data_IF_981363604511
#
_entry.id   IF_981363604511
#
_cell.length_a   1.000
_cell.length_b   1.000
_cell.length_c   1.000
_cell.angle_alpha   90.00
_cell.angle_beta   90.00
_cell.angle_gamma   90.00
#
_symmetry.space_group_name_H-M   'P 1'
#
loop_
_entity.id
_entity.type
_entity.pdbx_description
1 polymer ?
#
# COMPACT_ATOMS: atom_id res chain seq x y z
N UNK A 1 10.62 -36.92 12.79
CA UNK A 1 9.60 -36.00 13.36
C UNK A 1 9.89 -35.25 12.23
N UNK A 2 8.64 -34.63 11.86
CA UNK A 2 8.49 -33.52 11.29
C UNK A 2 9.35 -32.30 11.65
N UNK A 3 9.72 -31.42 11.50
CA UNK A 3 10.45 -30.39 12.67
C UNK A 3 9.40 -28.97 12.21
N UNK A 4 8.94 -28.55 13.50
CA UNK A 4 7.75 -27.67 13.29
C UNK A 4 8.57 -26.39 13.84
N UNK A 5 8.69 -25.48 12.58
CA UNK A 5 9.14 -23.95 12.93
C UNK A 5 8.09 -22.68 12.97
N UNK A 6 8.20 -21.65 13.37
CA UNK A 6 7.61 -20.46 13.75
C UNK A 6 8.16 -19.54 12.54
N UNK A 7 7.36 -19.24 11.18
CA UNK A 7 7.70 -18.27 10.31
C UNK A 7 6.75 -16.95 10.81
N UNK A 8 7.43 -15.81 11.15
CA UNK A 8 6.90 -14.48 10.91
C UNK A 8 6.71 -13.51 10.01
N UNK A 9 5.94 -13.33 9.65
CA UNK A 9 5.64 -12.60 8.56
C UNK A 9 4.89 -11.67 8.80
N UNK A 10 5.40 -10.14 7.91
CA UNK A 10 4.81 -8.91 8.00
C UNK A 10 4.39 -8.85 6.67
N UNK A 11 3.20 -8.43 6.77
CA UNK A 11 1.99 -8.24 5.53
C UNK A 11 1.74 -7.05 5.63
N UNK A 12 1.76 -6.54 4.19
CA UNK A 12 1.28 -5.13 3.88
C UNK A 12 0.07 -5.90 2.95
N UNK A 13 -1.10 -5.86 2.76
CA UNK A 13 -2.52 -5.77 1.54
C UNK A 13 -2.61 -4.66 0.61
N UNK A 14 -1.82 -4.03 0.45
CA UNK A 14 -2.06 -2.73 -0.50
C UNK A 14 -3.02 -2.36 -1.58
N UNK A 15 -3.55 -1.73 -2.06
CA UNK A 15 -5.03 -1.57 -3.03
C UNK A 15 -4.00 -1.72 -4.16
N UNK A 16 -2.61 -1.35 -4.72
CA UNK A 16 -2.00 -1.81 -5.33
C UNK A 16 -0.91 -3.13 -5.83
N UNK A 17 -0.26 -2.92 -4.78
CA UNK A 17 -0.05 -4.36 -4.16
C UNK A 17 0.37 -5.00 -3.00
N UNK A 18 0.70 -6.19 -3.07
CA UNK A 18 0.57 -6.47 -1.56
C UNK A 18 2.08 -7.31 -1.22
N UNK A 19 2.75 -6.99 -0.04
CA UNK A 19 4.09 -7.14 0.06
C UNK A 19 4.31 -7.80 1.39
N UNK A 20 4.92 -8.72 1.75
CA UNK A 20 5.68 -9.25 2.80
C UNK A 20 7.16 -9.32 2.96
N UNK A 21 7.09 -9.59 4.31
CA UNK A 21 8.59 -9.52 4.85
C UNK A 21 8.57 -10.52 5.68
N UNK A 22 9.67 -11.57 5.89
CA UNK A 22 9.86 -12.57 6.71
C UNK A 22 10.68 -13.23 7.27
N UNK A 23 10.57 -13.59 8.47
CA UNK A 23 12.29 -13.70 9.24
C UNK A 23 13.12 -14.80 8.75
N UNK A 24 12.53 -15.51 7.46
CA UNK A 24 13.38 -16.32 6.99
C UNK A 24 14.06 -16.04 6.52
N UNK A 25 13.75 -14.44 5.77
CA UNK A 25 15.01 -13.67 4.54
C UNK A 25 14.16 -13.56 3.54
N UNK A 26 12.94 -14.09 3.19
CA UNK A 26 11.96 -14.12 2.27
C UNK A 26 11.31 -12.53 2.24
N UNK A 27 11.62 -11.93 1.26
CA UNK A 27 10.87 -10.40 0.95
C UNK A 27 10.90 -10.47 -0.55
N UNK A 28 9.05 -10.35 -0.26
CA UNK A 28 8.76 -10.45 -1.88
C UNK A 28 7.21 -9.49 -2.20
N UNK A 29 6.78 -9.30 -3.00
CA UNK A 29 5.45 -8.00 -3.61
C UNK A 29 5.30 -8.77 -4.60
N UNK A 30 3.49 -8.83 -4.89
CA UNK A 30 2.58 -8.87 -5.62
C UNK A 30 2.03 -7.98 -6.21
N UNK A 31 1.70 -7.55 -7.71
CA UNK A 31 0.63 -6.36 -8.02
C UNK A 31 -0.49 -6.93 -7.46
N UNK A 32 -1.50 -6.39 -6.63
CA UNK A 32 -3.03 -6.80 -5.89
C UNK A 32 -4.01 -7.37 -6.97
N UNK A 33 -3.41 -7.81 -7.84
CA UNK A 33 -4.16 -8.02 -9.22
C UNK A 33 -4.31 -9.73 -9.14
N UNK A 34 -5.91 -10.43 -9.15
CA UNK A 34 -5.91 -11.62 -9.40
C UNK A 34 -6.69 -11.93 -10.62
N UNK A 35 -6.07 -12.73 -11.31
CA UNK A 35 -6.86 -13.07 -12.47
C UNK A 35 -7.59 -14.91 -12.78
N UNK A 36 -8.91 -15.00 -13.33
CA UNK A 36 -9.26 -16.21 -12.99
C UNK A 36 -9.59 -16.22 -14.92
N UNK A 37 -9.22 -17.36 -15.62
CA UNK A 37 -10.02 -17.51 -16.86
C UNK A 37 -11.07 -17.61 -17.53
N UNK A 38 -11.25 -17.00 -18.36
CA UNK A 38 -12.47 -16.61 -18.82
C UNK A 38 -13.31 -17.73 -19.46
N UNK A 39 -12.86 -18.90 -19.56
CA UNK A 39 -13.02 -19.87 -20.83
C UNK A 39 -12.20 -21.36 -20.83
N UNK A 40 -12.40 -22.01 -20.93
CA UNK A 40 -11.85 -23.61 -21.39
C UNK A 40 -10.59 -23.46 -22.10
N UNK A 41 -10.15 -22.45 -23.03
CA UNK A 41 -9.08 -21.95 -23.97
C UNK A 41 -8.22 -21.36 -23.47
N UNK A 42 -8.27 -19.81 -21.94
CA UNK A 42 -7.97 -19.62 -21.18
C UNK A 42 -7.15 -20.70 -20.18
N UNK A 43 -8.20 -21.10 -19.92
CA UNK A 43 -7.88 -22.35 -18.75
C UNK A 43 -6.61 -23.62 -19.06
N UNK A 44 -7.08 -23.64 -20.28
CA UNK A 44 -5.67 -24.36 -20.75
C UNK A 44 -4.64 -23.79 -21.48
N UNK A 45 -4.36 -22.57 -21.81
CA UNK A 45 -3.72 -21.72 -21.87
C UNK A 45 -2.54 -21.73 -20.81
N UNK A 46 -3.27 -21.39 -19.53
CA UNK A 46 -2.70 -21.14 -17.91
C UNK A 46 -2.46 -22.38 -17.28
N UNK A 47 -2.84 -23.60 -17.43
CA UNK A 47 -3.26 -24.80 -16.71
C UNK A 47 -3.04 -24.44 -15.27
N UNK A 48 -3.68 -23.71 -14.86
CA UNK A 48 -4.23 -23.54 -13.83
C UNK A 48 -5.62 -22.12 -13.25
N UNK A 49 -6.10 -22.58 -12.46
CA UNK A 49 -7.03 -21.72 -12.46
C UNK A 49 -7.06 -20.37 -12.04
N UNK A 50 -5.94 -19.99 -10.97
CA UNK A 50 -5.87 -18.61 -10.75
C UNK A 50 -4.64 -17.64 -11.34
N UNK A 51 -4.24 -17.09 -11.28
CA UNK A 51 -3.49 -16.00 -11.59
C UNK A 51 -3.11 -15.05 -11.40
N UNK A 52 -2.12 -14.59 -10.92
CA UNK A 52 -1.40 -13.55 -9.52
C UNK A 52 -0.52 -12.69 -10.81
N UNK A 53 -0.96 -11.27 -9.71
CA UNK A 53 0.36 -10.14 -10.51
C UNK A 53 0.33 -9.94 -11.61
N UNK A 54 1.87 -9.56 -12.17
CA UNK A 54 1.97 -9.28 -13.39
C UNK A 54 1.61 -9.79 -14.51
N UNK A 55 1.70 -11.35 -14.11
CA UNK A 55 1.21 -12.15 -15.19
C UNK A 55 -0.44 -11.85 -15.24
N UNK A 56 -1.32 -11.77 -14.43
CA UNK A 56 -2.43 -11.58 -14.31
C UNK A 56 -2.51 -9.87 -15.40
N UNK A 57 -2.19 -9.04 -14.79
CA UNK A 57 -1.94 -7.80 -15.68
C UNK A 57 -1.94 -7.52 -17.24
N UNK A 58 -0.80 -8.82 -17.53
CA UNK A 58 -0.47 -9.19 -19.11
C UNK A 58 -1.07 -9.77 -19.72
N UNK A 59 -2.52 -10.46 -19.17
CA UNK A 59 -3.19 -11.55 -20.04
C UNK A 59 -4.37 -11.08 -19.30
N UNK A 60 -4.85 -10.17 -18.75
CA UNK A 60 -6.32 -9.39 -18.87
C UNK A 60 -7.07 -9.81 -19.68
N UNK A 61 -7.06 -9.45 -20.56
CA UNK A 61 -7.81 -10.28 -21.72
C UNK A 61 -8.44 -11.35 -21.89
N UNK A 62 -7.46 -12.33 -21.54
CA UNK A 62 -8.39 -13.71 -21.35
C UNK A 62 -8.53 -14.01 -19.60
N UNK A 63 -8.56 -13.24 -18.83
CA UNK A 63 -8.53 -13.17 -17.37
C UNK A 63 -10.10 -12.19 -17.00
N UNK A 64 -10.96 -12.84 -16.46
CA UNK A 64 -11.55 -12.15 -15.32
C UNK A 64 -10.62 -11.78 -14.21
N UNK A 65 -10.49 -9.94 -14.19
CA UNK A 65 -9.29 -9.54 -13.32
C UNK A 65 -9.95 -8.89 -12.39
N UNK A 66 -9.37 -9.17 -11.24
CA UNK A 66 -10.32 -8.68 -9.40
C UNK A 66 -8.81 -7.83 -8.87
N UNK A 67 -9.00 -6.74 -8.33
CA UNK A 67 -8.59 -6.07 -7.15
C UNK A 67 -9.07 -6.18 -5.63
N UNK A 68 -9.31 -7.10 -4.95
CA UNK A 68 -9.84 -7.49 -3.90
C UNK A 68 -9.82 -5.92 -2.97
N UNK A 69 -9.15 -5.29 -3.01
CA UNK A 69 -8.76 -3.76 -1.94
C UNK A 69 -9.23 -2.97 -2.41
N UNK A 70 -9.42 -1.99 -1.77
CA UNK A 70 -9.85 -0.38 -2.17
C UNK A 70 -9.36 0.12 -1.47
N UNK A 71 -9.13 1.64 -1.30
CA UNK A 71 -8.60 2.47 -0.12
C UNK A 71 -7.80 1.67 1.18
N UNK A 72 -7.43 1.04 0.55
CA UNK A 72 -6.61 -0.02 1.67
C UNK A 72 -7.57 -1.23 2.29
N UNK A 73 -8.87 -0.79 1.97
CA UNK A 73 -9.85 -1.80 2.94
C UNK A 73 -10.19 -3.16 1.68
N UNK A 74 -10.78 -4.12 1.89
CA UNK A 74 -11.42 -5.17 1.50
C UNK A 74 -12.59 -4.41 0.73
N UNK A 75 -12.59 -4.52 -0.39
CA UNK A 75 -13.69 -3.96 -0.88
C UNK A 75 -14.93 -4.49 -1.16
N UNK A 76 -15.80 -3.95 -0.94
CA UNK A 76 -17.58 -3.94 -0.13
C UNK A 76 -17.56 -3.84 1.04
N UNK A 77 -16.22 -4.27 2.27
CA UNK A 77 -16.62 -4.51 3.51
C UNK A 77 -17.74 -3.76 3.91
N UNK A 78 -18.19 -2.75 4.00
CA UNK A 78 -19.26 -1.55 4.67
C UNK A 78 -20.01 -2.11 3.74
N UNK A 79 -20.28 -2.57 2.86
CA UNK A 79 -21.84 -3.21 2.11
C UNK A 79 -22.60 -4.31 3.33
N UNK A 80 -23.29 -5.28 2.76
CA UNK A 80 -23.91 -6.07 3.19
C UNK A 80 -23.15 -7.15 3.11
N UNK A 81 -22.70 -7.64 4.32
CA UNK A 81 -21.61 -8.95 4.14
C UNK A 81 -22.49 -10.05 3.28
N UNK A 82 -23.24 -10.31 3.20
CA UNK A 82 -24.00 -11.31 2.45
C UNK A 82 -24.04 -11.12 0.82
N UNK A 83 -23.47 -9.94 0.18
CA UNK A 83 -23.56 -9.67 -0.83
C UNK A 83 -22.19 -10.45 -1.38
N UNK A 84 -22.70 -10.76 -3.08
CA UNK A 84 -21.50 -11.95 -3.68
C UNK A 84 -20.42 -11.21 -4.21
N UNK A 85 -20.71 -9.23 -3.94
CA UNK A 85 -19.14 -8.52 -4.36
C UNK A 85 -18.21 -9.16 -3.65
N UNK A 86 -18.98 -9.16 -2.00
CA UNK A 86 -17.82 -8.76 -0.87
C UNK A 86 -17.37 -10.32 -0.84
N UNK A 87 -17.99 -11.27 -0.74
CA UNK A 87 -17.80 -12.68 -0.74
C UNK A 87 -16.42 -12.78 -1.88
N UNK A 88 -17.07 -12.25 -2.72
CA UNK A 88 -15.78 -12.91 -4.50
C UNK A 88 -14.41 -12.04 -3.84
N UNK A 89 -14.57 -10.77 -3.23
CA UNK A 89 -13.42 -9.67 -2.71
C UNK A 89 -12.50 -10.63 -1.42
N UNK A 90 -13.49 -10.94 -0.38
CA UNK A 90 -12.72 -12.08 0.65
C UNK A 90 -11.89 -13.08 -0.42
N UNK A 91 -12.63 -13.82 -0.78
CA UNK A 91 -12.00 -15.05 -1.93
C UNK A 91 -10.39 -14.30 -2.49
N UNK A 92 -11.11 -13.71 -3.57
CA UNK A 92 -9.84 -12.46 -3.93
C UNK A 92 -8.67 -12.62 -2.90
N UNK A 93 -8.74 -11.78 -2.26
CA UNK A 93 -7.86 -11.67 -1.18
C UNK A 93 -7.20 -12.87 -0.41
N UNK A 94 -8.39 -13.83 0.13
CA UNK A 94 -7.81 -15.04 1.01
C UNK A 94 -6.66 -16.07 -0.22
N UNK A 95 -6.73 -15.65 -1.43
CA UNK A 95 -5.92 -16.27 -2.68
C UNK A 95 -5.01 -15.58 -3.08
N UNK A 96 -4.99 -14.40 -2.60
CA UNK A 96 -3.44 -13.58 -2.98
C UNK A 96 -2.93 -13.63 -1.44
N UNK A 97 -3.55 -13.76 -0.37
CA UNK A 97 -2.53 -14.08 0.97
C UNK A 97 -2.08 -14.84 0.83
N UNK A 98 -2.98 -16.31 0.47
CA UNK A 98 -2.59 -17.86 0.20
C UNK A 98 -0.88 -18.00 -0.59
N UNK A 99 -1.04 -17.54 -1.96
CA UNK A 99 -0.14 -17.21 -2.29
C UNK A 99 0.73 -16.70 -2.25
N UNK A 100 0.92 -15.34 -1.34
CA UNK A 100 2.16 -14.45 -0.73
C UNK A 100 2.83 -15.58 0.66
N UNK A 101 1.66 -16.35 1.17
CA UNK A 101 2.52 -17.40 2.57
C UNK A 101 3.15 -18.54 2.13
N UNK A 102 2.62 -19.07 0.30
CA UNK A 102 3.37 -20.43 -0.11
C UNK A 102 4.58 -19.95 -0.71
N UNK A 103 4.72 -18.47 -1.24
CA UNK A 103 5.85 -18.17 -1.67
C UNK A 103 7.14 -17.57 -0.39
N UNK A 104 6.74 -17.25 0.53
CA UNK A 104 7.34 -17.65 2.07
C UNK A 104 7.79 -19.00 2.17
N UNK A 105 6.94 -20.34 2.36
CA UNK A 105 7.56 -21.00 3.03
C UNK A 105 8.41 -22.21 2.01
N UNK A 106 7.98 -21.51 0.62
CA UNK A 106 8.98 -22.27 -0.59
C UNK A 106 10.22 -21.16 -0.80
N UNK A 107 10.39 -20.56 -0.44
CA UNK A 107 11.54 -19.65 0.14
C UNK A 107 12.71 -20.40 1.02
N UNK A 108 12.29 -20.98 1.67
CA UNK A 108 13.53 -21.90 2.39
C UNK A 108 13.91 -22.86 2.40
N UNK A 109 15.35 -23.11 2.05
CA UNK A 109 15.63 -24.15 1.73
C UNK A 109 15.44 -25.69 2.74
N UNK A 110 15.32 -25.67 3.83
CA UNK A 110 15.17 -26.70 4.20
C UNK A 110 13.47 -27.28 4.00
N UNK A 111 13.68 -28.54 3.69
CA UNK A 111 12.61 -29.54 3.31
C UNK A 111 12.22 -30.18 4.40
N UNK A 112 10.84 -30.42 4.27
CA UNK A 112 10.01 -31.27 5.37
C UNK A 112 10.09 -30.42 6.69
N UNK A 113 9.99 -29.31 6.79
CA UNK A 113 9.47 -28.56 7.74
C UNK A 113 8.25 -28.09 7.69
N UNK A 114 7.29 -28.45 9.25
CA UNK A 114 5.95 -27.83 9.24
C UNK A 114 6.00 -26.42 10.11
N UNK A 115 5.40 -25.39 9.25
CA UNK A 115 5.66 -23.96 9.67
C UNK A 115 4.29 -23.75 10.98
N UNK A 116 4.02 -22.78 11.92
CA UNK A 116 3.61 -22.37 12.33
C UNK A 116 3.47 -20.67 11.79
N UNK A 117 2.40 -20.19 11.34
CA UNK A 117 2.68 -19.08 10.40
C UNK A 117 2.01 -17.94 11.42
N UNK A 118 3.05 -17.02 11.91
CA UNK A 118 2.26 -15.89 12.68
C UNK A 118 2.29 -14.45 11.59
N UNK A 119 1.40 -13.79 11.57
CA UNK A 119 1.64 -12.44 10.76
C UNK A 119 0.86 -11.50 11.34
N UNK A 120 1.97 -10.08 11.14
CA UNK A 120 1.12 -8.87 11.36
C UNK A 120 0.91 -8.06 10.06
N UNK A 121 -0.47 -7.99 9.97
CA UNK A 121 -0.96 -6.94 8.86
C UNK A 121 -1.25 -5.68 9.04
N UNK A 122 -0.61 -4.97 8.37
CA UNK A 122 -0.77 -3.50 8.13
C UNK A 122 -2.36 -3.34 7.45
N UNK A 123 -2.40 -2.19 8.20
CA UNK A 123 -3.82 -1.48 7.40
C UNK A 123 -3.94 -0.05 7.60
N UNK A 124 -4.79 0.57 6.60
CA UNK A 124 -4.83 2.23 7.00
C UNK A 124 -5.32 2.58 8.32
N UNK A 125 -4.67 3.68 8.67
CA UNK A 125 -4.70 3.79 10.31
C UNK A 125 -6.20 3.79 10.97
N UNK A 126 -7.18 4.71 10.60
CA UNK A 126 -8.53 4.71 10.77
C UNK A 126 -9.29 3.26 10.07
N UNK A 127 -8.63 2.22 9.84
CA UNK A 127 -9.73 1.03 9.43
C UNK A 127 -10.99 0.41 10.23
N UNK A 128 -11.94 0.59 9.88
CA UNK A 128 -13.13 0.06 9.98
C UNK A 128 -13.27 -0.93 11.12
N UNK A 129 -14.36 -1.07 11.98
CA UNK A 129 -14.11 -2.22 12.68
C UNK A 129 -14.72 -3.61 11.61
N UNK A 130 -15.63 -3.43 10.69
CA UNK A 130 -16.37 -4.25 9.86
C UNK A 130 -14.63 -5.05 8.76
N UNK A 131 -13.70 -3.66 8.23
CA UNK A 131 -12.13 -3.97 7.40
C UNK A 131 -11.28 -4.54 8.79
N UNK A 132 -11.47 -4.28 10.14
CA UNK A 132 -10.46 -5.34 10.52
C UNK A 132 -11.01 -6.70 10.73
N UNK A 133 -12.37 -6.86 11.16
CA UNK A 133 -12.98 -7.92 10.65
C UNK A 133 -12.62 -8.94 9.34
N UNK A 134 -12.93 -8.07 8.75
CA UNK A 134 -12.79 -9.25 7.08
C UNK A 134 -11.26 -9.46 6.76
N UNK A 135 -10.33 -8.61 7.39
CA UNK A 135 -9.01 -8.75 7.24
C UNK A 135 -8.77 -10.24 8.00
N UNK A 136 -9.25 -10.18 9.47
CA UNK A 136 -9.17 -11.32 10.23
C UNK A 136 -9.57 -12.28 9.44
N UNK A 137 -10.62 -12.64 8.57
CA UNK A 137 -11.43 -13.72 8.09
C UNK A 137 -10.82 -13.79 6.68
N UNK A 138 -9.77 -12.85 6.33
CA UNK A 138 -9.24 -13.32 4.62
C UNK A 138 -7.36 -14.27 5.85
N UNK A 139 -7.25 -13.65 6.77
CA UNK A 139 -6.02 -14.91 7.38
C UNK A 139 -6.61 -15.91 7.74
N UNK A 140 -7.66 -15.86 8.26
CA UNK A 140 -8.07 -17.30 8.89
C UNK A 140 -7.89 -18.64 7.87
N UNK A 141 -7.57 -19.59 8.87
CA UNK A 141 -6.73 -20.55 7.96
C UNK A 141 -5.40 -20.74 6.85
N UNK A 142 -4.84 -19.30 7.16
CA UNK A 142 -3.69 -19.48 6.10
C UNK A 142 -2.60 -19.11 7.21
N UNK A 143 -3.03 -17.99 8.26
CA UNK A 143 -2.10 -17.89 9.42
C UNK A 143 -2.91 -18.33 10.57
N UNK A 144 -1.75 -19.36 11.42
CA UNK A 144 -2.31 -19.51 13.00
C UNK A 144 -2.17 -18.59 14.24
N UNK A 145 -1.21 -17.35 13.99
CA UNK A 145 -1.42 -16.57 14.69
C UNK A 145 -1.46 -14.97 13.83
N UNK A 146 -2.59 -14.01 13.94
CA UNK A 146 -2.40 -12.57 13.39
C UNK A 146 -2.65 -11.97 14.20
N UNK A 147 -2.16 -10.10 13.83
CA UNK A 147 -2.47 -9.22 14.53
C UNK A 147 -2.65 -8.08 13.13
N UNK A 148 -3.46 -6.87 13.69
CA UNK A 148 -3.67 -5.81 12.46
C UNK A 148 -3.18 -4.99 13.42
N UNK A 149 -2.63 -4.37 12.49
CA UNK A 149 -1.55 -2.68 12.85
C UNK A 149 -1.70 -1.85 12.30
N UNK A 150 -1.60 -0.90 12.32
CA UNK A 150 -1.45 0.52 11.61
C UNK A 150 -0.58 0.27 10.52
N UNK A 151 -0.72 0.36 9.30
CA UNK A 151 0.60 1.06 8.28
C UNK A 151 1.68 2.28 8.88
N UNK A 152 1.56 3.37 8.81
CA UNK A 152 2.11 4.05 9.22
C UNK A 152 3.04 3.84 10.72
N UNK A 153 2.52 3.32 11.77
CA UNK A 153 2.81 2.36 12.65
C UNK A 153 3.84 1.67 12.62
N UNK A 154 3.61 0.22 11.72
CA UNK A 154 4.27 -0.23 11.46
C UNK A 154 5.64 0.12 10.52
N UNK A 155 5.37 1.13 9.91
CA UNK A 155 6.71 1.80 9.10
C UNK A 155 7.56 2.66 10.59
N UNK A 156 6.94 3.16 11.36
CA UNK A 156 7.65 3.71 12.42
C UNK A 156 8.46 3.09 13.35
N UNK A 157 7.83 1.35 13.51
CA UNK A 157 8.36 0.45 14.22
C UNK A 157 9.44 -0.05 13.49
N UNK A 158 9.61 -0.37 12.77
CA UNK A 158 10.47 -0.89 11.44
C UNK A 158 11.98 0.28 11.10
N UNK A 159 11.59 1.59 11.23
CA UNK A 159 12.56 2.52 11.40
C UNK A 159 13.20 2.87 12.79
N UNK A 160 12.43 2.31 13.82
CA UNK A 160 12.62 2.71 15.21
C UNK A 160 12.66 4.07 15.70
N UNK A 161 11.20 4.91 14.79
CA UNK A 161 11.08 5.79 15.05
C UNK A 161 9.60 5.76 16.14
N UNK A 162 10.03 5.60 17.30
CA UNK A 162 8.66 5.33 18.45
C UNK A 162 8.35 6.66 19.15
N UNK A 163 8.61 7.76 18.88
CA UNK A 163 8.83 8.82 19.30
C UNK A 163 9.05 10.15 18.88
N UNK A 164 8.48 11.36 19.28
CA UNK A 164 8.91 12.20 18.33
C UNK A 164 9.41 12.61 17.19
N UNK A 165 8.27 12.08 16.66
CA UNK A 165 8.52 11.37 14.41
C UNK A 165 7.19 11.40 14.20
N UNK A 166 6.68 12.04 12.82
CA UNK A 166 5.37 12.28 11.89
C UNK A 166 5.64 11.16 10.62
N UNK A 167 5.11 10.19 10.95
CA UNK A 167 4.91 9.41 9.49
C UNK A 167 3.79 9.61 8.40
N UNK A 168 4.22 9.86 7.12
CA UNK A 168 3.27 10.44 6.31
C UNK A 168 3.16 8.83 5.08
N UNK A 169 2.53 7.90 5.12
CA UNK A 169 2.21 6.59 4.47
C UNK A 169 1.48 7.09 3.15
N UNK A 170 2.22 7.23 1.68
CA UNK A 170 1.40 7.61 0.95
C UNK A 170 1.31 6.28 -0.10
N UNK A 171 0.06 5.23 0.28
CA UNK A 171 -0.31 4.31 -0.23
C UNK A 171 -0.88 4.59 -1.72
N UNK A 172 -1.40 3.43 -2.33
CA UNK A 172 -2.07 3.75 -3.73
C UNK A 172 -3.63 3.90 -3.64
N UNK A 173 -4.18 3.91 -2.36
CA UNK A 173 -5.79 4.20 -2.30
C UNK A 173 -5.47 5.42 -0.95
N UNK A 174 -4.48 5.44 0.23
CA UNK A 174 -5.10 6.26 0.99
C UNK A 174 -3.79 6.81 1.49
N UNK A 175 -3.75 8.41 1.92
CA UNK A 175 -2.65 8.51 2.81
C UNK A 175 -3.06 8.41 4.19
N UNK A 176 -1.50 7.83 4.98
CA UNK A 176 -2.15 7.58 6.20
C UNK A 176 -0.96 8.68 6.72
N UNK A 177 -1.20 9.62 7.63
CA UNK A 177 -0.36 10.13 9.03
C UNK A 177 -0.66 9.37 10.11
N UNK A 178 0.41 9.89 10.62
CA UNK A 178 0.37 8.83 12.14
C UNK A 178 1.65 9.58 12.96
N UNK A 179 0.94 10.24 14.10
CA UNK A 179 1.99 10.86 15.23
C UNK A 179 2.54 9.87 16.33
N UNK A 180 3.92 9.67 16.33
CA UNK A 180 4.48 8.98 17.22
C UNK A 180 5.01 9.51 19.31
N UNK A 181 4.79 8.91 19.75
CA UNK A 181 5.28 9.79 21.44
C UNK A 181 5.53 8.61 22.36
N UNK A 182 5.65 7.80 21.76
CA UNK A 182 6.34 6.09 22.83
C UNK A 182 5.67 5.55 23.26
N UNK A 183 3.88 5.74 22.78
CA UNK A 183 3.34 4.05 22.94
C UNK A 183 2.25 4.15 21.93
N UNK A 184 1.55 3.48 21.92
CA UNK A 184 1.06 2.94 20.69
C UNK A 184 0.08 3.82 20.30
N UNK A 185 -0.18 4.14 18.76
CA UNK A 185 -0.72 5.30 18.40
C UNK A 185 -2.62 5.07 18.61
N UNK A 186 -3.23 6.05 19.17
CA UNK A 186 -4.37 6.13 19.43
C UNK A 186 -5.53 6.72 17.83
N UNK A 187 -6.46 6.87 18.32
CA UNK A 187 -7.15 7.19 16.44
C UNK A 187 -6.60 8.70 16.55
N UNK A 188 -7.08 9.27 17.58
CA UNK A 188 -6.59 10.90 17.54
C UNK A 188 -5.14 10.88 17.14
N UNK A 189 -4.27 9.87 16.88
CA UNK A 189 -2.68 10.47 16.54
C UNK A 189 -2.76 10.27 15.06
N UNK A 190 -3.79 10.02 14.48
CA UNK A 190 -3.56 9.07 13.03
C UNK A 190 -4.98 10.06 12.66
N UNK A 191 -4.26 10.40 11.08
CA UNK A 191 -5.18 10.74 10.06
C UNK A 191 -5.05 9.94 8.47
N UNK A 192 -6.31 9.48 8.26
CA UNK A 192 -6.42 8.99 6.83
C UNK A 192 -6.60 10.19 5.78
N UNK A 193 -6.49 10.20 4.63
CA UNK A 193 -7.24 10.99 3.65
C UNK A 193 -7.21 10.07 2.14
N UNK A 194 -7.85 10.19 1.47
CA UNK A 194 -8.02 9.07 -0.14
C UNK A 194 -7.63 10.03 -1.45
N UNK A 195 -7.30 10.90 -0.93
CA UNK A 195 -6.19 11.91 -2.00
C UNK A 195 -4.51 11.17 -2.39
N UNK A 196 -4.92 9.94 -2.84
CA UNK A 196 -3.27 8.69 -2.86
C UNK A 196 -2.70 8.87 -4.12
N UNK A 197 -1.93 7.75 -4.53
CA UNK A 197 -1.38 7.53 -5.97
C UNK A 197 -2.67 7.07 -6.79
N UNK A 198 -4.09 6.29 -6.83
CA UNK A 198 -5.27 6.49 -7.36
C UNK A 198 -5.95 7.92 -7.59
N UNK A 199 -5.86 8.82 -6.72
CA UNK A 199 -6.46 9.63 -7.05
C UNK A 199 -5.44 10.59 -8.11
N UNK A 200 -4.13 10.16 -7.55
CA UNK A 200 -3.43 11.43 -8.88
C UNK A 200 -3.30 10.65 -10.80
N UNK A 201 -3.92 9.49 -10.18
CA UNK A 201 -4.05 8.44 -11.71
C UNK A 201 -5.18 9.50 -12.14
N UNK A 202 -6.61 9.21 -11.55
CA UNK A 202 -7.98 9.44 -11.98
C UNK A 202 -7.63 11.39 -12.41
N UNK A 203 -6.70 12.10 -11.55
CA UNK A 203 -6.18 13.47 -12.01
C UNK A 203 -5.77 13.37 -12.84
N UNK A 204 -4.48 12.92 -13.42
CA UNK A 204 -3.80 12.87 -14.62
C UNK A 204 -4.78 12.45 -16.10
N UNK A 205 -4.85 11.11 -15.63
CA UNK A 205 -6.06 10.81 -16.90
C UNK A 205 -6.99 11.60 -17.46
N UNK A 206 -7.47 12.94 -16.50
CA UNK A 206 -8.92 13.68 -16.59
C UNK A 206 -7.87 15.05 -17.63
N UNK A 207 -6.45 15.45 -16.35
CA UNK A 207 -5.87 16.16 -17.47
C UNK A 207 -5.25 15.81 -19.08
N UNK A 208 -4.96 14.84 -19.12
CA UNK A 208 -4.42 13.93 -20.44
C UNK A 208 -5.80 14.51 -21.35
N UNK A 209 -6.83 13.42 -21.08
CA UNK A 209 -7.98 13.62 -21.91
C UNK A 209 -8.73 14.75 -22.41
N UNK A 210 -8.18 16.23 -21.07
CA UNK A 210 -8.43 17.74 -21.22
C UNK A 210 -7.92 18.20 -22.38
N UNK A 211 -6.74 17.62 -23.24
CA UNK A 211 -5.62 18.39 -23.59
C UNK A 211 -5.59 17.58 -24.97
N UNK A 212 -5.67 16.16 -24.69
CA UNK A 212 -5.87 15.74 -26.23
C UNK A 212 -6.67 14.43 -26.31
N UNK A 213 -7.94 15.28 -26.97
CA UNK A 213 -9.23 15.05 -27.38
C UNK A 213 -8.93 13.20 -28.15
N UNK A 214 -8.33 13.78 -28.47
CA UNK A 214 -7.80 11.86 -30.01
C UNK A 214 -7.28 11.12 -29.13
N UNK A 215 -6.80 11.17 -28.09
CA UNK A 215 -6.07 9.75 -27.24
C UNK A 215 -7.48 9.02 -27.13
N UNK A 216 -6.73 7.88 -26.61
CA UNK A 216 -7.34 6.70 -26.31
C UNK A 216 -6.24 6.08 -25.07
N UNK A 217 -6.80 6.63 -24.23
CA UNK A 217 -6.18 5.93 -22.37
C UNK A 217 -6.92 5.05 -21.78
N UNK A 218 -6.27 3.95 -20.95
CA UNK A 218 -6.84 3.15 -19.88
C UNK A 218 -6.42 3.96 -18.38
N UNK A 219 -6.62 3.46 -17.49
CA UNK A 219 -6.14 3.83 -16.42
C UNK A 219 -4.96 3.60 -15.95
N UNK A 220 -4.82 2.25 -16.22
CA UNK A 220 -3.88 1.31 -15.82
C UNK A 220 -2.61 1.86 -17.05
N UNK A 221 -2.71 2.77 -18.16
CA UNK A 221 -1.84 3.19 -18.57
C UNK A 221 -1.17 4.63 -17.91
N UNK A 222 -2.14 5.06 -17.48
CA UNK A 222 -1.78 6.28 -16.80
C UNK A 222 -1.10 5.95 -15.42
N UNK A 223 -1.60 4.98 -14.85
CA UNK A 223 -0.65 4.47 -13.43
C UNK A 223 0.84 4.18 -14.28
N UNK A 224 1.12 3.36 -15.08
CA UNK A 224 2.56 3.10 -15.67
C UNK A 224 3.32 4.30 -15.90
N UNK A 225 2.64 5.11 -16.79
CA UNK A 225 3.01 6.42 -17.01
C UNK A 225 3.71 7.57 -15.85
N UNK A 226 2.39 7.59 -14.40
CA UNK A 226 3.17 8.27 -13.72
C UNK A 226 4.11 7.29 -12.80
N UNK A 227 4.31 6.11 -12.40
CA UNK A 227 5.08 5.54 -11.97
C UNK A 227 6.55 5.39 -12.60
N UNK A 228 6.39 5.30 -14.14
CA UNK A 228 7.68 5.80 -14.44
C UNK A 228 8.43 7.37 -14.46
N UNK A 229 7.44 8.02 -14.42
CA UNK A 229 8.26 9.41 -14.42
C UNK A 229 7.69 10.22 -13.68
N UNK A 230 7.02 10.18 -12.34
CA UNK A 230 6.31 10.99 -11.24
C UNK A 230 6.98 12.23 -10.71
N UNK A 231 7.13 13.61 -10.84
CA UNK A 231 7.77 14.59 -10.20
C UNK A 231 6.49 15.68 -10.36
N UNK A 232 7.34 16.65 -9.32
CA UNK A 232 6.22 17.65 -8.69
C UNK A 232 7.55 19.02 -9.37
N UNK A 233 9.23 18.94 -9.37
CA UNK A 233 9.50 19.82 -9.59
C UNK A 233 9.09 20.83 -10.74
N UNK A 234 9.51 22.17 -10.41
CA UNK A 234 9.55 23.12 -11.73
C UNK A 234 10.64 23.09 -12.94
N UNK A 235 11.84 22.65 -11.96
CA UNK A 235 12.90 22.33 -13.23
C UNK A 235 12.74 20.89 -13.21
N UNK A 236 13.25 20.43 -14.67
CA UNK A 236 13.25 18.84 -15.29
C UNK A 236 13.23 18.93 -16.74
N UNK A 237 13.15 18.20 -17.19
CA UNK A 237 12.94 17.57 -18.65
C UNK A 237 11.44 17.49 -18.95
N UNK A 238 11.49 17.71 -20.45
CA UNK A 238 10.25 17.16 -21.08
C UNK A 238 9.66 16.01 -21.03
N UNK A 239 8.46 15.46 -20.05
CA UNK A 239 7.79 14.25 -20.65
C UNK A 239 6.91 14.12 -21.62
N UNK A 240 7.62 12.72 -22.19
CA UNK A 240 6.73 12.33 -23.28
C UNK A 240 6.74 11.25 -23.22
N UNK A 241 4.99 11.27 -23.44
CA UNK A 241 4.85 9.52 -23.33
C UNK A 241 4.52 9.10 -24.93
N UNK A 242 4.47 7.78 -25.15
CA UNK A 242 3.74 6.92 -26.63
C UNK A 242 2.16 6.45 -26.24
N UNK A 243 1.25 7.05 -26.98
CA UNK A 243 -0.17 6.29 -26.62
C UNK A 243 -1.13 6.18 -28.22
N UNK A 244 -1.56 5.85 -28.18
CA UNK A 244 -2.59 5.13 -29.33
C UNK A 244 -2.96 6.43 -29.66
N UNK A 245 -3.11 7.12 -31.28
CA UNK A 245 -4.16 7.70 -32.05
C UNK A 245 -4.71 6.88 -33.11
N UNK A 246 -6.05 6.97 -33.04
CA UNK A 246 -6.94 5.71 -33.98
C UNK A 246 -5.83 4.75 -34.77
N UNK A 247 -5.13 3.79 -33.95
CA UNK A 247 -4.31 2.71 -33.85
C UNK A 247 -2.75 3.23 -34.22
N UNK A 248 -2.49 4.35 -34.31
CA UNK A 248 -0.61 4.70 -34.72
C UNK A 248 -0.43 5.35 -33.39
N UNK A 249 0.70 4.69 -33.09
CA UNK A 249 1.78 5.27 -31.51
C UNK A 249 1.92 6.74 -31.58
N UNK A 250 1.43 7.82 -31.02
CA UNK A 250 2.07 9.17 -31.18
C UNK A 250 2.83 9.51 -30.00
N UNK A 251 3.43 10.45 -30.09
CA UNK A 251 4.22 11.16 -29.06
C UNK A 251 3.35 12.58 -28.63
N UNK A 252 3.02 12.27 -27.43
CA UNK A 252 2.18 13.32 -26.66
C UNK A 252 3.08 14.09 -25.48
N UNK A 253 3.53 15.00 -25.09
CA UNK A 253 3.60 15.82 -23.60
C UNK A 253 3.05 16.29 -22.95
N UNK A 254 3.24 15.26 -21.92
CA UNK A 254 2.47 15.57 -20.53
C UNK A 254 2.98 16.17 -19.12
N UNK A 255 3.75 16.51 -19.77
CA UNK A 255 4.90 17.23 -18.48
C UNK A 255 3.84 18.14 -17.36
N UNK A 256 3.36 19.07 -17.76
CA UNK A 256 2.81 19.87 -17.01
C UNK A 256 1.31 19.09 -15.98
N UNK A 257 0.62 18.14 -17.16
CA UNK A 257 -0.90 17.33 -16.63
C UNK A 257 -0.09 16.33 -15.71
N UNK A 258 1.37 15.88 -15.62
CA UNK A 258 1.79 15.24 -14.70
C UNK A 258 2.07 15.58 -13.14
N UNK A 259 2.83 16.87 -13.33
CA UNK A 259 3.17 17.63 -12.70
C UNK A 259 2.16 18.21 -11.67
N UNK A 260 1.33 18.58 -12.47
CA UNK A 260 -0.44 19.19 -11.92
C UNK A 260 -0.94 18.24 -10.89
N UNK A 261 -0.93 16.90 -11.58
CA UNK A 261 -1.52 15.69 -11.07
C UNK A 261 -1.01 15.34 -9.67
N UNK A 262 0.39 15.26 -10.06
CA UNK A 262 1.14 14.87 -8.52
C UNK A 262 0.89 16.05 -7.55
N UNK A 263 1.59 17.04 -7.94
CA UNK A 263 0.71 18.49 -6.90
C UNK A 263 -0.32 18.23 -5.90
N UNK A 264 -1.49 17.48 -6.34
CA UNK A 264 -2.73 18.23 -6.19
C UNK A 264 -2.98 17.10 -4.51
N UNK A 265 -2.09 16.46 -4.16
CA UNK A 265 -2.01 15.32 -3.06
C UNK A 265 -1.40 16.24 -1.84
N UNK A 266 -0.69 17.00 -2.31
CA UNK A 266 0.06 18.04 -1.07
C UNK A 266 -0.78 18.54 -0.14
N UNK A 267 -1.82 19.42 -0.56
CA UNK A 267 -2.29 20.21 0.11
C UNK A 267 -2.88 19.76 1.42
N UNK A 268 -3.58 18.59 1.27
CA UNK A 268 -4.62 17.69 2.33
C UNK A 268 -3.55 17.02 3.19
N UNK A 269 -2.10 16.55 2.84
CA UNK A 269 -1.00 15.74 3.18
C UNK A 269 -0.79 17.23 4.73
N UNK A 270 -0.54 18.32 4.39
CA UNK A 270 0.04 19.32 5.00
C UNK A 270 -1.08 19.56 6.42
N UNK A 271 -2.49 19.70 5.54
CA UNK A 271 -2.99 19.97 6.30
C UNK A 271 -3.10 18.93 7.51
N UNK A 272 -3.45 18.03 7.28
CA UNK A 272 -3.30 16.50 8.24
C UNK A 272 -2.43 16.55 9.35
N UNK A 273 -0.75 16.50 8.57
CA UNK A 273 0.19 17.35 9.54
C UNK A 273 -0.08 18.36 10.49
N UNK A 274 -0.58 19.67 9.92
CA UNK A 274 -0.86 20.81 10.65
C UNK A 274 -1.92 20.17 11.87
N UNK A 275 -3.10 19.49 11.15
CA UNK A 275 -4.18 18.92 12.63
C UNK A 275 -3.44 18.16 13.84
N UNK A 276 -2.15 16.99 13.22
CA UNK A 276 -1.68 16.34 14.50
C UNK A 276 -0.67 16.92 15.07
N UNK A 277 0.08 18.02 14.62
CA UNK A 277 0.78 19.07 15.34
C UNK A 277 0.18 19.90 16.20
N UNK A 278 -0.63 20.91 15.81
CA UNK A 278 -1.87 21.94 16.71
C UNK A 278 -2.31 20.78 17.55
N UNK A 279 -3.06 19.45 17.51
CA UNK A 279 -3.72 18.60 18.57
C UNK A 279 -2.61 18.34 19.47
N UNK A 280 -1.31 18.23 19.53
CA UNK A 280 0.35 17.68 20.02
C UNK A 280 0.65 18.89 21.48
N UNK A 281 0.78 18.63 22.47
CA UNK A 281 1.72 19.14 23.69
C UNK A 281 2.84 20.54 22.92
N UNK A 282 2.06 21.49 23.07
CA UNK A 282 3.09 22.60 22.71
C UNK A 282 4.87 22.57 22.82
N UNK A 283 5.35 22.11 24.25
CA UNK A 283 6.29 21.83 24.45
C UNK A 283 7.29 20.76 23.31
N UNK A 284 6.34 19.81 22.58
CA UNK A 284 6.77 18.74 21.99
C UNK A 284 6.86 19.01 19.96
N UNK A 285 5.73 20.13 19.91
CA UNK A 285 5.08 20.15 18.33
C UNK A 285 6.74 20.23 17.64
N UNK A 286 7.70 21.02 18.12
CA UNK A 286 8.90 21.63 17.47
C UNK A 286 9.49 20.12 17.06
N UNK A 287 9.64 19.30 18.04
CA UNK A 287 10.42 17.82 17.62
C UNK A 287 9.61 17.02 16.57
N UNK A 288 8.45 17.36 16.52
CA UNK A 288 7.29 17.05 15.16
C UNK A 288 7.86 17.27 13.97
N UNK A 289 7.74 18.67 14.15
CA UNK A 289 8.13 19.10 12.77
C UNK A 289 9.51 19.21 12.43
N UNK A 290 10.34 18.74 13.18
CA UNK A 290 11.79 18.21 12.88
C UNK A 290 11.71 17.05 12.33
N UNK A 291 11.25 15.98 12.34
CA UNK A 291 11.11 14.66 12.31
C UNK A 291 10.03 14.19 11.76
N UNK A 292 9.46 14.55 10.52
CA UNK A 292 8.55 14.13 9.61
C UNK A 292 9.18 13.23 8.29
N UNK A 293 8.57 11.87 8.69
CA UNK A 293 8.86 11.12 7.58
C UNK A 293 8.30 10.50 6.85
N UNK A 294 8.78 10.86 5.41
CA UNK A 294 7.73 10.41 4.07
C UNK A 294 8.15 8.82 3.55
N UNK A 295 6.94 8.38 3.66
CA UNK A 295 6.97 6.41 3.45
C UNK A 295 5.98 5.95 2.17
N UNK A 296 5.39 5.15 2.24
CA UNK A 296 4.59 4.24 0.41
C UNK A 296 4.99 4.75 -0.73
N UNK A 297 4.63 4.48 -1.66
CA UNK A 297 4.90 4.24 -2.86
C UNK A 297 4.73 5.76 -3.43
N UNK A 298 4.20 6.17 -3.13
CA UNK A 298 4.11 7.80 -3.62
C UNK A 298 5.08 8.79 -3.03
N UNK A 299 6.31 8.27 -1.91
CA UNK A 299 7.00 9.05 -1.63
C UNK A 299 8.46 9.51 -2.56
N UNK A 300 7.84 8.53 -3.75
CA UNK A 300 8.91 7.98 -5.07
C UNK A 300 8.73 9.52 -5.96
N UNK A 301 7.63 10.34 -5.60
CA UNK A 301 7.12 11.20 -6.79
C UNK A 301 8.65 12.05 -6.30
N UNK A 302 9.14 12.81 -7.55
CA UNK A 302 10.52 13.16 -7.77
C UNK A 302 10.27 14.68 -7.30
N UNK A 303 10.89 15.45 -6.04
CA UNK A 303 10.60 17.05 -5.50
C UNK A 303 9.49 17.09 -4.70
N UNK A 304 8.73 15.87 -4.24
CA UNK A 304 7.80 15.70 -3.29
C UNK A 304 8.05 15.70 -1.92
N UNK A 305 9.30 15.53 -1.06
CA UNK A 305 9.66 15.70 -0.17
C UNK A 305 9.84 16.93 -0.03
N UNK A 306 10.97 17.98 -1.19
CA UNK A 306 10.64 19.34 -0.69
C UNK A 306 9.90 19.99 -0.83
N UNK A 307 8.48 19.76 -1.86
CA UNK A 307 7.41 20.53 -2.11
C UNK A 307 6.65 20.34 -0.48
N UNK A 308 6.13 19.69 0.28
CA UNK A 308 5.41 19.14 1.41
C UNK A 308 6.55 20.30 2.54
N UNK A 309 7.83 19.37 2.62
CA UNK A 309 8.72 20.80 3.16
C UNK A 309 8.23 22.25 3.09
N UNK A 310 8.60 22.60 1.69
CA UNK A 310 8.16 23.97 1.50
C UNK A 310 7.34 24.91 2.04
N UNK A 311 5.56 23.73 1.82
CA UNK A 311 4.68 23.80 2.33
C UNK A 311 4.32 23.76 3.70
N UNK A 312 4.73 23.36 4.48
CA UNK A 312 4.73 22.74 5.91
C UNK A 312 5.84 24.52 6.52
N UNK A 313 6.64 24.67 5.43
CA UNK A 313 7.36 26.14 6.14
C UNK A 313 6.45 26.97 6.18
N UNK A 314 5.84 27.25 4.78
CA UNK A 314 4.69 28.73 4.73
C UNK A 314 3.83 28.17 5.74
N UNK A 315 3.46 27.17 6.20
CA UNK A 315 1.78 27.46 6.44
C UNK A 315 2.29 26.97 8.51
N UNK A 316 2.73 26.23 8.58
CA UNK A 316 3.60 26.06 10.40
C UNK A 316 5.04 26.66 10.30
N UNK A 317 5.55 27.57 9.85
CA UNK A 317 6.56 28.69 10.08
C UNK A 317 7.84 27.49 9.85
N UNK A 318 7.75 25.93 10.27
CA UNK A 318 8.84 25.49 10.22
C UNK A 318 8.62 24.12 9.86
N UNK A 319 9.38 22.93 9.31
CA UNK A 319 8.92 21.30 8.37
C UNK A 319 10.40 21.28 8.21
N UNK A 320 10.56 20.18 8.59
CA UNK A 320 12.07 19.47 7.99
C UNK A 320 11.26 17.58 7.54
N UNK A 321 11.87 17.27 6.46
CA UNK A 321 10.72 16.19 6.11
C UNK A 321 11.85 15.24 5.13
N UNK A 322 11.75 14.33 5.37
CA UNK A 322 12.65 12.64 5.45
C UNK A 322 12.35 11.85 4.80
N UNK A 323 13.08 12.05 3.86
CA UNK A 323 12.27 10.00 2.76
C UNK A 323 13.36 9.30 2.82
N UNK A 324 12.24 7.99 3.26
CA UNK A 324 12.85 6.21 3.47
C UNK A 324 13.86 5.91 2.15
N UNK A 325 14.44 5.19 2.07
CA UNK A 325 15.63 4.50 1.35
C UNK A 325 14.69 3.52 0.75
N UNK A 326 14.19 2.50 1.06
CA UNK A 326 13.35 1.26 0.97
C UNK A 326 11.89 1.44 1.17
N UNK A 327 10.97 2.24 0.37
CA UNK A 327 9.37 2.81 1.20
C UNK A 327 8.62 1.29 0.63
N UNK A 328 8.95 0.58 -0.67
CA UNK A 328 8.19 -0.23 -0.84
C UNK A 328 8.03 -1.47 0.48
N UNK A 329 8.52 -1.97 0.91
CA UNK A 329 9.13 -2.73 1.94
C UNK A 329 8.74 -2.26 3.40
N UNK A 330 8.67 -0.52 3.66
CA UNK A 330 8.82 -0.06 4.96
C UNK A 330 7.90 -1.04 5.75
N UNK A 331 6.75 -0.79 5.33
CA UNK A 331 5.91 -1.29 6.14
C UNK A 331 5.38 -2.92 6.55
N UNK A 332 5.49 -3.51 5.61
CA UNK A 332 6.17 -4.99 6.05
C UNK A 332 7.49 -5.96 6.95
N UNK A 333 8.52 -4.41 6.55
CA UNK A 333 9.57 -5.03 7.26
C UNK A 333 9.40 -4.51 8.45
N UNK A 334 8.55 -3.48 9.15
CA UNK A 334 8.08 -3.27 10.25
C UNK A 334 7.24 -3.65 11.41
N UNK A 335 6.18 -4.64 9.77
CA UNK A 335 5.05 -5.87 10.73
C UNK A 335 5.83 -6.79 10.68
N UNK A 336 7.05 -6.92 10.31
CA UNK A 336 7.91 -8.25 10.34
C UNK A 336 8.23 -8.03 12.10
N UNK A 337 9.12 -7.24 12.23
CA UNK A 337 9.83 -6.91 13.43
C UNK A 337 8.83 -6.69 14.29
N UNK A 338 7.86 -6.39 14.36
CA UNK A 338 6.83 -6.40 15.29
C UNK A 338 6.47 -7.22 15.75
N UNK A 339 5.98 -8.71 14.84
CA UNK A 339 5.81 -9.73 14.74
C UNK A 339 6.84 -10.69 15.53
N UNK A 340 8.10 -10.68 15.12
CA UNK A 340 9.44 -11.01 16.00
C UNK A 340 9.38 -10.58 17.20
N UNK A 341 8.72 -9.11 17.98
CA UNK A 341 8.99 -8.78 19.13
C UNK A 341 8.18 -8.64 20.32
N UNK A 342 6.66 -9.27 19.63
CA UNK A 342 5.73 -9.36 20.68
C UNK A 342 5.72 -10.87 20.83
N UNK A 343 5.50 -10.53 22.32
CA UNK A 343 5.40 -11.92 23.26
C UNK A 343 4.42 -13.18 22.70
N UNK A 344 4.17 -14.18 23.06
CA UNK A 344 3.44 -15.09 22.76
C UNK A 344 1.95 -14.93 23.49
N UNK A 345 1.85 -14.78 24.47
CA UNK A 345 0.55 -14.35 25.17
C UNK A 345 -0.34 -13.38 24.31
N UNK A 346 0.11 -12.18 23.19
CA UNK A 346 -0.50 -11.23 22.22
C UNK A 346 -1.19 -11.91 21.24
N UNK A 347 -0.28 -13.41 21.10
CA UNK A 347 -0.91 -13.89 19.79
C UNK A 347 -2.30 -14.93 20.07
N UNK A 348 -3.03 -14.35 19.85
CA UNK A 348 -4.55 -15.13 19.63
C UNK A 348 -4.42 -16.56 19.13
N UNK A 349 -4.49 -17.79 19.54
CA UNK A 349 -4.75 -18.75 19.13
C UNK A 349 -5.94 -18.85 18.05
N UNK A 350 -5.93 -18.51 16.58
CA UNK A 350 -7.35 -18.55 15.74
C UNK A 350 -7.53 -19.93 15.96
N UNK A 351 -6.89 -20.92 16.17
CA UNK A 351 -6.89 -22.18 15.69
C UNK A 351 -7.57 -23.36 17.24
N UNK A 352 -8.10 -22.32 17.81
CA UNK A 352 -8.91 -22.94 19.18
C UNK A 352 -10.49 -22.48 19.06
N UNK A 353 -10.86 -22.40 18.10
CA UNK A 353 -12.69 -21.89 17.72
C UNK A 353 -13.03 -22.63 16.57
#
# INVERSE_FOLDING_TARGET
MTKTKILNIGIDLGTSRSVIACDNGVRTFVPSYVGFPKDAVSRKMFGRDVIFGDEAIKHRMALNLFRPFDKGMIKYADTNPESKEYKNALYVAKALLQHLVDLAKEGDQERGVDYIVRGVIGAPALASRKNRKALLDVARGILDGVMISSEPFTVAYGLNLLSNALIIDIGAGTVDLCRMHGTIPTDEDQITTFKAGDYVDQAFYDLITKKYKDVNLTINMVKKFKEENAFISSQGERVFIEVPVKGKPEKRDITDELRQACRMIVPDIVEGIRKLIAEYDPEFQNNLKQNVVLAGGGSQIIGLRKEIEDYMIETLGYGKVIKIEEPLFAGANGAMMLCKDMPDEYWDEVSKR
#
